data_IF_049459564597
#
_entry.id   IF_049459564597
#
_cell.length_a   1.000
_cell.length_b   1.000
_cell.length_c   1.000
_cell.angle_alpha   90.00
_cell.angle_beta   90.00
_cell.angle_gamma   90.00
#
_symmetry.space_group_name_H-M   'P 1'
#
loop_
_entity.id
_entity.type
_entity.pdbx_description
1 polymer ?
#
# COMPACT_ATOMS: atom_id res chain seq x y z
N UNK A 1 -42.37 16.44 51.86
CA UNK A 1 -42.64 15.00 52.35
C UNK A 1 -42.49 14.34 50.51
N UNK A 2 -41.44 13.53 50.60
CA UNK A 2 -40.77 13.11 49.19
C UNK A 2 -41.38 13.05 48.60
N UNK A 3 -41.94 11.94 47.31
CA UNK A 3 -41.59 10.96 46.75
C UNK A 3 -40.98 11.10 45.67
N UNK A 4 -40.00 10.74 45.14
CA UNK A 4 -39.42 10.77 44.21
C UNK A 4 -40.01 9.26 42.84
N UNK A 5 -40.14 9.11 41.90
CA UNK A 5 -40.04 7.65 41.48
C UNK A 5 -39.27 7.01 40.46
N UNK A 6 -38.86 6.61 41.09
CA UNK A 6 -37.39 5.61 40.41
C UNK A 6 -38.33 4.82 39.23
N UNK A 7 -37.71 5.31 37.92
CA UNK A 7 -37.94 4.73 36.82
C UNK A 7 -37.22 3.62 36.66
N UNK A 8 -37.61 1.99 36.42
CA UNK A 8 -36.73 0.73 36.16
C UNK A 8 -35.86 0.79 35.02
N UNK A 9 -34.60 0.64 35.63
CA UNK A 9 -33.42 0.57 34.71
C UNK A 9 -33.64 -0.89 33.76
N UNK A 10 -34.43 -0.78 32.76
CA UNK A 10 -33.93 -2.23 32.20
C UNK A 10 -32.58 -1.72 31.09
N UNK A 11 -31.33 -1.94 31.56
CA UNK A 11 -30.07 -1.95 30.89
C UNK A 11 -29.27 -3.89 31.27
N UNK A 12 -30.55 -4.31 30.93
CA UNK A 12 -29.65 -5.99 30.79
C UNK A 12 -29.53 -6.24 29.50
N UNK A 13 -28.65 -6.31 28.55
CA UNK A 13 -28.58 -6.41 27.29
C UNK A 13 -28.07 -7.85 27.96
N UNK A 14 -28.81 -8.81 26.76
CA UNK A 14 -28.78 -10.30 26.50
C UNK A 14 -27.62 -10.56 26.31
N UNK A 15 -26.77 -11.47 26.99
CA UNK A 15 -25.39 -12.39 27.11
C UNK A 15 -25.49 -12.77 25.74
N UNK A 16 -24.65 -12.65 24.63
CA UNK A 16 -24.84 -13.11 22.98
C UNK A 16 -23.75 -14.12 23.19
N UNK A 17 -23.66 -14.35 24.39
CA UNK A 17 -22.02 -15.61 24.38
C UNK A 17 -23.07 -16.74 24.77
N UNK A 18 -24.30 -16.79 25.38
CA UNK A 18 -25.10 -17.76 25.98
C UNK A 18 -26.10 -18.77 24.82
N UNK A 19 -26.20 -17.59 23.28
CA UNK A 19 -27.14 -18.10 22.54
C UNK A 19 -26.83 -19.23 21.45
N UNK A 20 -26.42 -20.18 22.11
CA UNK A 20 -25.76 -21.30 21.27
C UNK A 20 -26.26 -21.49 19.90
N UNK A 21 -25.73 -20.70 18.90
CA UNK A 21 -26.88 -20.99 17.38
C UNK A 21 -26.85 -22.23 16.99
N UNK A 22 -27.90 -22.56 17.27
CA UNK A 22 -28.03 -24.10 16.15
C UNK A 22 -28.28 -23.91 15.30
N UNK A 23 -26.80 -24.68 14.44
CA UNK A 23 -26.38 -24.83 13.43
C UNK A 23 -27.56 -25.15 12.64
N UNK A 24 -28.35 -25.01 11.48
CA UNK A 24 -29.37 -25.50 10.76
C UNK A 24 -28.71 -26.42 10.10
N UNK A 25 -28.81 -27.76 9.51
CA UNK A 25 -28.96 -28.54 8.10
C UNK A 25 -28.55 -28.01 7.00
N UNK A 26 -29.43 -26.82 7.19
CA UNK A 26 -29.33 -26.34 5.62
C UNK A 26 -27.81 -25.20 5.76
N UNK A 27 -27.96 -24.73 6.43
CA UNK A 27 -26.35 -23.80 6.57
C UNK A 27 -25.24 -24.75 6.47
N UNK A 28 -25.16 -26.25 7.17
CA UNK A 28 -24.03 -27.14 7.11
C UNK A 28 -23.77 -27.70 5.38
N UNK A 29 -25.05 -27.76 5.08
CA UNK A 29 -25.44 -27.77 3.48
C UNK A 29 -24.60 -26.65 2.61
N UNK A 30 -24.87 -25.26 2.93
CA UNK A 30 -24.02 -23.74 1.86
C UNK A 30 -23.01 -23.90 2.70
N UNK A 31 -22.10 -24.24 3.67
CA UNK A 31 -20.52 -23.93 4.34
C UNK A 31 -20.04 -25.42 3.48
N UNK A 32 -21.07 -26.50 2.96
CA UNK A 32 -20.57 -27.65 2.38
C UNK A 32 -20.54 -27.67 0.84
N UNK A 33 -20.60 -26.24 0.06
CA UNK A 33 -20.08 -25.81 -0.80
C UNK A 33 -18.94 -25.16 -0.56
N UNK A 34 -17.71 -25.65 -0.09
CA UNK A 34 -16.24 -25.36 -0.26
C UNK A 34 -16.01 -24.51 -1.29
N UNK A 35 -16.23 -23.29 -1.18
CA UNK A 35 -15.94 -22.75 -2.14
C UNK A 35 -14.47 -22.42 -2.62
N UNK A 36 -13.11 -23.33 -3.10
CA UNK A 36 -12.18 -22.87 -2.98
C UNK A 36 -11.63 -21.66 -3.54
N UNK A 37 -10.69 -20.97 -2.71
CA UNK A 37 -10.38 -19.50 -3.18
C UNK A 37 -9.31 -19.72 -4.51
N UNK A 38 -9.43 -19.27 -5.61
CA UNK A 38 -8.84 -18.87 -6.82
C UNK A 38 -7.13 -19.26 -6.45
N UNK A 39 -6.78 -18.83 -5.63
CA UNK A 39 -5.48 -18.60 -5.08
C UNK A 39 -5.34 -19.38 -3.92
N UNK A 40 -4.63 -20.25 -3.25
CA UNK A 40 -3.88 -20.33 -2.20
C UNK A 40 -3.22 -19.48 -1.75
N UNK A 41 -3.10 -18.97 -0.30
CA UNK A 41 -2.23 -17.95 0.20
C UNK A 41 -1.53 -17.98 -0.01
N UNK A 42 -0.03 -19.16 -0.04
CA UNK A 42 1.08 -19.33 -0.05
C UNK A 42 1.40 -18.79 -1.61
N UNK A 43 0.57 -19.30 -2.77
CA UNK A 43 0.33 -18.89 -3.71
C UNK A 43 0.58 -17.46 -3.74
N UNK A 44 -1.05 -16.96 -3.62
CA UNK A 44 -1.08 -15.34 -3.25
C UNK A 44 -0.10 -14.99 -2.96
N UNK A 45 0.94 -14.78 -1.99
CA UNK A 45 1.96 -14.19 -1.61
C UNK A 45 3.12 -14.21 -2.34
N UNK A 46 3.27 -15.48 -3.28
CA UNK A 46 4.60 -15.27 -3.48
C UNK A 46 4.67 -14.76 -5.15
N UNK A 47 3.10 -14.84 -5.79
CA UNK A 47 3.14 -14.32 -6.89
C UNK A 47 2.84 -12.97 -6.77
N UNK A 48 2.70 -12.24 -5.73
CA UNK A 48 1.99 -10.56 -5.34
C UNK A 48 3.46 -10.35 -4.78
N UNK A 49 4.64 -11.09 -4.89
CA UNK A 49 5.71 -11.00 -3.92
C UNK A 49 6.85 -10.47 -4.94
N UNK A 50 6.38 -11.19 -6.37
CA UNK A 50 7.13 -11.28 -7.61
C UNK A 50 6.89 -10.12 -8.35
N UNK A 51 5.53 -10.13 -8.53
CA UNK A 51 4.80 -9.20 -9.48
C UNK A 51 3.09 -8.15 -8.71
N UNK A 52 3.81 -7.13 -7.96
CA UNK A 52 2.86 -6.66 -6.85
C UNK A 52 1.35 -6.15 -8.25
N UNK A 53 0.71 -6.43 -7.63
CA UNK A 53 -0.93 -6.05 -7.59
C UNK A 53 -1.17 -7.49 -8.41
N UNK A 54 -0.57 -8.25 -8.89
CA UNK A 54 -1.08 -9.59 -9.86
C UNK A 54 -2.26 -10.44 -8.60
N UNK A 55 -1.84 -10.94 -7.94
CA UNK A 55 -2.67 -11.90 -6.86
C UNK A 55 -3.97 -10.95 -6.28
N UNK A 56 -3.92 -9.74 -6.53
CA UNK A 56 -5.26 -8.72 -6.12
C UNK A 56 -6.18 -8.68 -7.19
N UNK A 57 -5.18 -9.10 -8.09
CA UNK A 57 -6.69 -8.90 -9.71
C UNK A 57 -7.03 -10.22 -9.77
N UNK A 58 -6.49 -11.65 -9.38
CA UNK A 58 -7.19 -12.83 -9.54
C UNK A 58 -8.27 -12.83 -8.53
N UNK A 59 -7.73 -12.31 -6.99
CA UNK A 59 -8.77 -12.55 -6.20
C UNK A 59 -9.81 -11.47 -5.61
N UNK A 60 -10.06 -10.37 -7.53
CA UNK A 60 -11.32 -9.72 -7.56
C UNK A 60 -10.98 -8.58 -6.56
N UNK A 61 -9.93 -7.69 -6.25
CA UNK A 61 -9.62 -6.87 -5.67
C UNK A 61 -9.00 -5.67 -6.40
N UNK A 62 -9.60 -4.96 -7.32
CA UNK A 62 -9.11 -4.05 -8.30
C UNK A 62 -8.31 -3.01 -7.50
N UNK A 63 -9.26 -2.39 -6.79
CA UNK A 63 -8.31 -1.24 -6.29
C UNK A 63 -6.78 -1.22 -5.47
N UNK A 64 -6.95 -2.57 -4.63
CA UNK A 64 -5.87 -2.64 -4.02
C UNK A 64 -4.55 -3.12 -5.08
N UNK A 65 -5.00 -3.92 -6.12
CA UNK A 65 -4.12 -4.33 -7.35
C UNK A 65 -3.71 -3.32 -8.04
N UNK A 66 -4.53 -1.83 -8.13
CA UNK A 66 -4.54 -0.76 -9.02
C UNK A 66 -3.62 0.15 -8.48
N UNK A 67 -3.47 0.09 -6.78
CA UNK A 67 -2.35 0.88 -6.04
C UNK A 67 -1.16 0.64 -5.88
N UNK A 68 -1.07 -1.12 -5.76
CA UNK A 68 0.13 -1.62 -5.90
C UNK A 68 1.07 -1.75 -7.52
N UNK A 69 0.32 -1.73 -8.39
CA UNK A 69 0.68 -1.20 -9.89
C UNK A 69 0.95 0.20 -10.19
N UNK A 70 0.84 1.27 -9.81
CA UNK A 70 0.82 2.33 -9.99
C UNK A 70 1.68 3.01 -8.82
N UNK A 71 2.23 2.32 -7.79
CA UNK A 71 3.20 2.84 -7.14
C UNK A 71 4.22 1.99 -7.63
N UNK A 72 4.26 1.12 -8.09
CA UNK A 72 5.12 0.48 -8.68
C UNK A 72 6.11 1.11 -9.97
N UNK A 73 5.08 1.45 -10.79
CA UNK A 73 4.69 2.53 -12.00
C UNK A 73 6.34 3.86 -11.97
N UNK A 74 5.18 4.07 -10.63
CA UNK A 74 6.11 5.35 -10.46
C UNK A 74 7.43 4.98 -9.78
N UNK A 75 7.66 4.08 -9.27
CA UNK A 75 9.14 3.96 -8.16
C UNK A 75 9.91 3.73 -9.72
N UNK A 76 9.50 2.85 -10.43
CA UNK A 76 10.29 2.26 -11.44
C UNK A 76 10.71 3.10 -12.75
N UNK A 77 9.67 4.58 -12.82
CA UNK A 77 10.04 5.63 -13.47
C UNK A 77 11.32 6.59 -12.97
N UNK A 78 11.18 6.69 -11.02
CA UNK A 78 12.00 7.15 -10.76
C UNK A 78 13.50 7.02 -10.42
N UNK A 79 13.40 5.51 -10.00
CA UNK A 79 14.86 5.04 -10.21
C UNK A 79 15.45 4.73 -11.54
N UNK A 80 14.93 4.94 -12.72
CA UNK A 80 15.34 5.31 -14.05
C UNK A 80 16.07 6.39 -14.29
N UNK A 81 14.88 7.64 -13.50
CA UNK A 81 15.74 8.96 -13.77
C UNK A 81 16.67 8.70 -12.51
N UNK A 82 16.66 8.86 -11.36
CA UNK A 82 17.38 8.42 -10.13
C UNK A 82 18.99 7.83 -11.10
N UNK A 83 18.99 7.09 -11.68
CA UNK A 83 20.32 6.54 -12.25
C UNK A 83 20.67 6.78 -13.33
N UNK A 84 19.70 7.50 -14.31
CA UNK A 84 20.43 8.29 -15.03
C UNK A 84 21.47 9.62 -14.61
N UNK A 85 20.47 10.25 -13.80
CA UNK A 85 20.76 11.73 -13.34
C UNK A 85 22.41 11.34 -12.18
N UNK A 86 22.76 9.87 -11.82
CA UNK A 86 24.04 9.13 -10.80
C UNK A 86 24.86 9.29 -12.03
N UNK A 87 24.59 9.10 -13.04
CA UNK A 87 25.37 8.34 -14.49
C UNK A 87 25.98 9.37 -14.90
N UNK A 88 25.04 10.48 -15.32
CA UNK A 88 25.83 11.94 -15.81
C UNK A 88 26.69 12.64 -14.73
N UNK A 89 26.27 12.32 -13.34
CA UNK A 89 27.29 13.33 -11.88
C UNK A 89 28.57 12.31 -12.53
N UNK A 90 28.75 10.81 -12.23
CA UNK A 90 29.94 9.95 -12.35
C UNK A 90 31.07 10.42 -13.66
N UNK A 91 29.82 10.96 -14.81
CA UNK A 91 30.59 11.27 -16.06
C UNK A 91 31.61 12.33 -16.00
N UNK A 92 30.58 13.45 -15.36
CA UNK A 92 31.03 14.56 -15.05
C UNK A 92 31.96 14.95 -13.68
N UNK A 93 32.51 13.81 -13.06
CA UNK A 93 32.92 13.95 -11.79
C UNK A 93 34.82 14.10 -12.58
N UNK A 94 35.39 14.12 -13.38
CA UNK A 94 36.75 14.72 -13.84
C UNK A 94 36.67 15.69 -14.38
N UNK A 95 35.65 16.89 -14.51
CA UNK A 95 35.47 17.77 -14.78
C UNK A 95 35.54 18.63 -13.25
N UNK A 96 36.79 19.09 -12.93
CA UNK A 96 36.96 20.38 -11.72
C UNK A 96 37.06 21.25 -11.63
N UNK A 97 36.84 22.09 -13.04
CA UNK A 97 36.71 23.79 -13.35
C UNK A 97 35.86 24.30 -14.87
N UNK A 98 34.57 24.66 -13.85
CA UNK A 98 33.77 25.20 -15.28
C UNK A 98 34.01 26.89 -15.21
N UNK A 99 34.15 27.56 -16.34
CA UNK A 99 34.52 28.75 -16.67
C UNK A 99 32.70 29.27 -16.84
N UNK A 100 32.72 30.05 -16.06
CA UNK A 100 31.61 30.70 -15.86
C UNK A 100 31.42 31.99 -16.17
N UNK A 101 32.35 32.99 -16.68
CA UNK A 101 32.53 33.50 -17.17
C UNK A 101 34.36 34.27 -17.57
N UNK A 102 34.13 35.42 -17.92
CA UNK A 102 35.32 36.01 -18.30
C UNK A 102 35.70 37.76 -17.82
N UNK A 103 36.63 38.14 -16.71
CA UNK A 103 36.72 39.35 -16.22
C UNK A 103 36.46 40.84 -17.66
N UNK A 104 36.43 41.99 -17.29
CA UNK A 104 36.53 42.84 -18.96
C UNK A 104 37.85 42.56 -18.99
N UNK A 105 38.99 42.24 -18.31
CA UNK A 105 40.72 41.80 -18.68
C UNK A 105 40.72 40.52 -19.65
N UNK A 106 39.60 40.06 -19.77
CA UNK A 106 40.00 38.83 -20.71
C UNK A 106 40.41 37.20 -20.23
N UNK A 107 40.49 37.52 -18.10
CA UNK A 107 41.01 36.49 -17.38
C UNK A 107 39.49 35.71 -17.26
N UNK A 108 39.66 34.47 -17.34
CA UNK A 108 38.64 33.15 -17.13
C UNK A 108 37.98 33.27 -15.87
N UNK A 109 36.87 33.33 -15.58
CA UNK A 109 35.92 32.99 -14.35
C UNK A 109 35.85 31.73 -14.19
N UNK A 110 37.07 31.25 -13.27
CA UNK A 110 36.50 29.21 -13.18
C UNK A 110 35.68 29.42 -11.61
N UNK A 111 34.99 28.31 -11.42
CA UNK A 111 34.18 28.12 -10.40
C UNK A 111 34.46 26.81 -10.65
N UNK A 112 34.56 25.37 -8.96
CA UNK A 112 34.56 24.08 -8.97
C UNK A 112 33.25 23.86 -9.37
N UNK A 113 33.04 22.86 -10.22
CA UNK A 113 32.38 21.94 -10.69
C UNK A 113 31.24 21.60 -9.09
N UNK A 114 30.13 21.60 -9.22
CA UNK A 114 28.98 20.75 -8.92
C UNK A 114 29.12 19.50 -8.67
N UNK A 115 29.39 18.93 -9.77
CA UNK A 115 29.62 17.27 -9.65
C UNK A 115 30.91 16.67 -9.11
N UNK A 116 30.99 16.95 -7.47
CA UNK A 116 31.99 16.52 -6.99
C UNK A 116 31.47 14.93 -6.35
N UNK A 117 32.19 14.02 -5.41
CA UNK A 117 31.61 13.38 -4.67
C UNK A 117 30.45 13.25 -3.42
N UNK A 118 30.21 14.58 -3.06
CA UNK A 118 29.32 15.00 -2.68
C UNK A 118 28.17 14.62 -3.03
N UNK A 119 27.76 15.71 -4.16
CA UNK A 119 26.76 15.60 -5.20
C UNK A 119 26.54 13.55 -5.75
N UNK A 120 27.49 12.31 -6.17
CA UNK A 120 27.29 11.42 -6.60
C UNK A 120 27.22 10.73 -5.37
N UNK A 121 26.91 11.20 -3.95
CA UNK A 121 26.44 10.32 -2.88
C UNK A 121 25.32 10.66 -2.79
N UNK A 122 24.46 11.80 -2.72
CA UNK A 122 23.37 11.90 -2.87
C UNK A 122 22.79 11.37 -3.83
N UNK A 123 23.15 11.58 -5.10
CA UNK A 123 22.60 11.09 -6.33
C UNK A 123 22.20 9.52 -6.12
N UNK A 124 23.47 8.45 -5.64
CA UNK A 124 23.02 7.20 -5.47
C UNK A 124 22.17 6.87 -4.25
N UNK A 125 22.04 7.93 -3.23
CA UNK A 125 21.65 7.73 -2.01
C UNK A 125 19.58 7.81 -2.79
N UNK A 126 19.53 8.37 -3.56
CA UNK A 126 18.06 8.92 -4.00
C UNK A 126 17.81 7.29 -4.27
N UNK A 127 18.62 6.91 -5.88
CA UNK A 127 18.76 5.72 -6.29
C UNK A 127 18.37 4.41 -5.22
N UNK A 128 19.25 4.57 -4.34
CA UNK A 128 18.90 3.09 -3.29
C UNK A 128 17.71 3.45 -2.18
N UNK A 129 17.08 4.72 -2.37
CA UNK A 129 15.79 4.90 -1.65
C UNK A 129 14.68 4.43 -2.68
N UNK A 130 14.68 4.90 -3.53
CA UNK A 130 13.73 3.73 -5.01
C UNK A 130 13.79 2.41 -4.99
N UNK A 131 14.89 1.98 -5.30
CA UNK A 131 15.07 0.21 -4.40
C UNK A 131 14.22 0.05 -3.21
N UNK A 132 14.45 0.53 -2.01
CA UNK A 132 14.07 0.32 -0.89
C UNK A 132 12.66 0.42 -0.93
N UNK A 133 12.12 1.32 -1.68
CA UNK A 133 10.58 1.55 -2.00
C UNK A 133 9.82 0.47 -2.73
N UNK A 134 10.80 0.12 -3.70
CA UNK A 134 10.42 -1.13 -4.68
C UNK A 134 10.11 -2.11 -3.70
N UNK A 135 11.21 -3.02 -2.92
CA UNK A 135 11.38 -4.15 -2.19
C UNK A 135 10.10 -3.80 -1.05
N UNK A 136 9.91 -2.81 -0.64
CA UNK A 136 8.89 -2.27 0.44
C UNK A 136 7.33 -2.58 -0.33
N UNK A 137 7.58 -1.95 -1.62
CA UNK A 137 5.92 -2.61 -2.05
C UNK A 137 5.99 -3.75 -2.47
N UNK A 138 6.36 -4.53 -2.88
CA UNK A 138 6.62 -6.30 -3.23
C UNK A 138 6.18 -6.84 -1.80
N UNK A 139 6.84 -6.35 -0.94
CA UNK A 139 6.11 -6.89 0.69
C UNK A 139 5.18 -6.85 0.69
N UNK A 140 4.92 -5.70 0.96
CA UNK A 140 3.37 -4.92 1.01
C UNK A 140 2.27 -5.53 0.13
N UNK A 141 2.45 -5.68 -1.03
CA UNK A 141 1.51 -6.70 -2.16
C UNK A 141 1.62 -7.90 -1.60
N UNK A 142 2.54 -8.89 -1.39
CA UNK A 142 2.55 -10.16 -1.14
C UNK A 142 1.89 -10.44 0.30
N UNK A 143 2.32 -9.30 1.26
CA UNK A 143 1.46 -9.46 2.51
C UNK A 143 -0.29 -9.42 2.34
N UNK A 144 -0.58 -7.96 1.68
CA UNK A 144 -2.47 -7.95 1.22
C UNK A 144 -2.83 -9.01 0.63
N UNK A 145 -2.08 -9.42 -0.36
CA UNK A 145 -2.63 -10.69 -0.90
C UNK A 145 -2.94 -11.93 0.26
N UNK A 146 -1.68 -12.06 0.80
CA UNK A 146 -1.46 -13.49 1.49
C UNK A 146 -2.64 -13.34 2.51
N UNK A 147 -3.00 -12.03 3.11
CA UNK A 147 -4.26 -11.36 4.06
C UNK A 147 -5.90 -11.93 3.25
N UNK A 148 -5.44 -11.55 2.16
CA UNK A 148 -6.70 -11.34 0.93
C UNK A 148 -7.31 -13.06 0.05
N UNK A 149 -6.13 -14.13 0.57
CA UNK A 149 -6.41 -15.30 0.36
C UNK A 149 -7.13 -16.06 1.32
N UNK A 150 -6.52 -15.45 2.94
CA UNK A 150 -7.32 -16.07 3.99
C UNK A 150 -8.50 -15.72 4.08
N UNK A 151 -8.88 -14.17 3.38
CA UNK A 151 -10.41 -13.64 3.56
C UNK A 151 -11.17 -13.78 2.87
N UNK A 152 -11.12 -14.87 1.84
CA UNK A 152 -11.18 -14.95 0.26
C UNK A 152 -13.45 -14.95 0.65
N UNK A 153 -13.57 -15.96 1.86
CA UNK A 153 -14.54 -16.61 1.55
C UNK A 153 -15.40 -15.96 2.56
N UNK A 154 -15.06 -14.68 3.65
CA UNK A 154 -15.90 -13.71 4.12
C UNK A 154 -16.51 -12.91 3.97
N UNK A 155 -17.36 -12.57 3.97
CA UNK A 155 -19.04 -11.57 3.23
C UNK A 155 -18.47 -10.53 3.81
N UNK A 156 -17.36 -9.79 3.21
CA UNK A 156 -17.23 -8.14 3.88
C UNK A 156 -17.67 -7.60 2.85
N UNK A 157 -19.43 -6.84 3.25
CA UNK A 157 -19.77 -5.75 2.67
C UNK A 157 -19.57 -4.27 3.43
N UNK A 158 -18.80 -3.76 2.67
CA UNK A 158 -18.55 -2.38 3.01
C UNK A 158 -18.87 -1.25 2.38
N UNK A 159 -19.77 -0.84 2.62
CA UNK A 159 -20.85 0.11 1.60
C UNK A 159 -20.98 1.44 2.53
N UNK A 160 -19.77 2.32 1.68
CA UNK A 160 -19.49 3.46 2.12
C UNK A 160 -21.03 4.50 1.19
N UNK A 161 -22.00 4.90 2.01
CA UNK A 161 -23.07 5.82 1.56
C UNK A 161 -22.83 6.77 2.56
N UNK A 162 -22.42 7.99 1.16
CA UNK A 162 -22.66 9.05 1.48
C UNK A 162 -23.79 10.12 1.55
N UNK A 163 -24.64 10.26 3.28
CA UNK A 163 -25.20 10.97 3.51
C UNK A 163 -25.32 12.68 3.50
N UNK A 164 -26.19 13.01 2.99
CA UNK A 164 -26.20 14.57 2.72
C UNK A 164 -25.44 15.30 4.63
N UNK A 165 -24.50 15.77 4.64
CA UNK A 165 -24.47 15.82 5.98
C UNK A 165 -22.99 15.66 6.53
N UNK A 166 -22.07 14.51 5.43
CA UNK A 166 -21.09 13.90 5.31
C UNK A 166 -20.85 12.10 5.37
N UNK A 167 -19.31 11.85 4.82
CA UNK A 167 -19.02 10.60 4.54
C UNK A 167 -19.50 9.79 5.74
N UNK A 168 -20.01 8.94 5.58
CA UNK A 168 -20.04 7.58 7.16
C UNK A 168 -19.83 6.64 6.31
N UNK A 169 -19.13 5.90 6.76
CA UNK A 169 -18.37 4.32 6.54
C UNK A 169 -18.71 3.11 7.55
N UNK A 170 -19.88 2.90 6.77
CA UNK A 170 -20.75 1.79 7.51
C UNK A 170 -20.16 0.38 7.05
N UNK A 171 -19.38 -0.56 7.94
CA UNK A 171 -19.17 -1.83 7.50
C UNK A 171 -20.45 -2.49 8.14
N UNK A 172 -21.36 -3.59 7.14
CA UNK A 172 -21.87 -4.44 7.51
C UNK A 172 -21.79 -5.58 7.03
N UNK A 173 -21.59 -6.68 8.37
CA UNK A 173 -21.89 -8.00 8.18
C UNK A 173 -23.13 -8.69 7.76
N UNK A 174 -23.01 -9.29 6.49
CA UNK A 174 -24.20 -9.94 7.00
C UNK A 174 -24.18 -11.65 7.20
N UNK A 175 -24.63 -11.79 8.31
CA UNK A 175 -24.49 -13.62 8.52
C UNK A 175 -25.46 -13.79 8.08
#
# INVERSE_FOLDING_TARGET
MVLVAAAPVAAQRADSARAGVRRSAADSTRAAQIVKPPLSPRRAFLYSLALPGYSQSVLSRPTAGALFVLTESIALVMLRESAAELHEARRFRTDSLVVIGYEPAGTPITQVSAFNDKLINVRRGHMEDWIAFLIANHLFAAADAYVAAHLWDLPTQISVESRPGGAVLAARISR
#
